data_IF_139073874960
#
_entry.id   IF_139073874960
#
_cell.length_a   1.000
_cell.length_b   1.000
_cell.length_c   1.000
_cell.angle_alpha   90.00
_cell.angle_beta   90.00
_cell.angle_gamma   90.00
#
_symmetry.space_group_name_H-M   'P 1'
#
loop_
_entity.id
_entity.type
_entity.pdbx_description
1 polymer ?
#
# COMPACT_ATOMS: atom_id res chain seq x y z
N UNK A 1 16.04 -25.62 -15.17
CA UNK A 1 14.98 -26.31 -14.70
C UNK A 1 14.26 -25.35 -13.71
N UNK A 2 13.16 -24.37 -13.73
CA UNK A 2 13.09 -24.00 -12.47
C UNK A 2 11.86 -24.08 -12.10
N UNK A 3 11.51 -25.13 -11.03
CA UNK A 3 10.53 -25.32 -10.15
C UNK A 3 9.50 -23.96 -9.99
N UNK A 4 8.55 -23.91 -10.74
CA UNK A 4 7.34 -23.31 -10.02
C UNK A 4 7.04 -24.09 -9.39
N UNK A 5 7.11 -23.88 -7.78
CA UNK A 5 6.76 -24.00 -6.31
C UNK A 5 4.95 -24.46 -6.77
N UNK A 6 4.37 -25.14 -6.73
CA UNK A 6 3.17 -25.83 -6.51
C UNK A 6 2.56 -24.48 -5.60
N UNK A 7 1.19 -23.77 -5.48
CA UNK A 7 0.51 -23.07 -4.62
C UNK A 7 0.25 -24.33 -3.35
N UNK A 8 1.22 -23.94 -1.75
CA UNK A 8 0.85 -24.79 -0.64
C UNK A 8 -0.61 -24.01 -0.58
N UNK A 9 -1.22 -25.04 0.50
CA UNK A 9 -2.66 -24.65 1.05
C UNK A 9 -2.13 -23.45 2.13
N UNK A 10 -2.43 -22.12 1.79
CA UNK A 10 -2.46 -21.07 2.49
C UNK A 10 -3.08 -21.75 3.93
N UNK A 11 -1.90 -22.23 4.93
CA UNK A 11 -2.73 -21.80 6.45
C UNK A 11 -2.60 -20.16 6.40
N UNK A 12 -3.80 -20.11 7.29
CA UNK A 12 -4.10 -18.47 8.16
C UNK A 12 -2.80 -17.62 7.75
N UNK A 13 -2.29 -17.09 7.30
CA UNK A 13 -1.60 -16.02 7.19
C UNK A 13 -1.41 -14.68 8.25
N UNK A 14 -0.28 -14.81 9.20
CA UNK A 14 -0.08 -13.62 10.10
C UNK A 14 0.45 -12.51 9.86
N UNK A 15 -0.31 -10.95 10.43
CA UNK A 15 0.45 -10.17 9.71
C UNK A 15 1.82 -10.25 10.88
N UNK A 16 3.08 -10.20 10.58
CA UNK A 16 4.16 -9.87 11.33
C UNK A 16 4.71 -8.79 11.18
N UNK A 17 4.37 -8.03 10.76
CA UNK A 17 5.18 -6.52 10.35
C UNK A 17 4.28 -5.56 9.74
N UNK A 18 4.26 -4.49 10.01
CA UNK A 18 3.73 -3.26 9.34
C UNK A 18 4.70 -2.43 9.00
N UNK A 19 4.84 -1.95 8.00
CA UNK A 19 5.49 -0.36 7.53
C UNK A 19 5.09 0.62 7.19
N UNK A 20 5.09 2.01 7.29
CA UNK A 20 4.42 2.94 6.51
C UNK A 20 5.71 4.18 6.27
N UNK A 21 5.19 4.78 5.14
CA UNK A 21 5.83 6.02 4.73
C UNK A 21 4.76 7.01 4.00
N UNK A 22 4.60 7.80 4.60
CA UNK A 22 4.43 9.08 4.66
C UNK A 22 4.98 9.89 2.80
N UNK A 23 4.03 10.08 2.03
CA UNK A 23 4.40 10.66 1.09
C UNK A 23 3.77 12.21 0.41
N UNK A 24 4.20 12.85 0.38
CA UNK A 24 3.74 14.13 -0.41
C UNK A 24 4.06 14.28 -2.15
N UNK A 25 2.33 14.21 -2.81
CA UNK A 25 2.08 14.01 -4.00
C UNK A 25 1.55 15.07 -4.79
N UNK A 26 1.77 15.90 -5.65
CA UNK A 26 1.15 16.88 -6.61
C UNK A 26 -0.13 15.65 -7.29
N UNK A 27 -1.06 16.38 -6.96
CA UNK A 27 -2.21 16.02 -7.85
C UNK A 27 -2.22 15.94 -9.08
N UNK A 28 -2.63 14.94 -10.36
CA UNK A 28 -2.67 14.80 -11.09
C UNK A 28 -3.59 16.48 -12.01
N UNK A 29 -4.94 16.68 -11.25
CA UNK A 29 -5.34 17.75 -11.40
C UNK A 29 -5.97 18.81 -10.75
N UNK A 30 -5.80 19.67 -10.20
CA UNK A 30 -6.10 20.06 -9.02
C UNK A 30 -8.02 20.11 -8.91
N UNK A 31 -7.85 19.96 -7.39
CA UNK A 31 -9.37 19.66 -6.85
C UNK A 31 -10.08 20.67 -6.85
N UNK A 32 -10.93 21.68 -7.07
CA UNK A 32 -11.29 22.79 -7.12
C UNK A 32 -12.74 22.56 -5.96
N UNK A 33 -12.45 22.46 -4.53
CA UNK A 33 -13.43 23.08 -3.79
C UNK A 33 -14.19 24.61 -3.33
N UNK A 34 -15.29 24.60 -2.46
CA UNK A 34 -15.96 25.79 -2.55
C UNK A 34 -14.87 27.13 -2.11
N UNK A 35 -13.66 26.72 -1.21
CA UNK A 35 -13.55 27.84 -0.82
C UNK A 35 -11.93 27.99 -0.85
N UNK A 36 -11.27 26.60 -1.83
CA UNK A 36 -9.70 26.49 -1.99
C UNK A 36 -9.76 25.43 -3.20
N UNK A 37 -8.02 25.42 -3.36
CA UNK A 37 -8.32 24.66 -4.58
C UNK A 37 -6.97 23.96 -3.83
N UNK A 38 -6.80 22.18 -4.24
CA UNK A 38 -6.26 21.52 -4.05
C UNK A 38 -5.05 21.36 -4.69
N UNK A 39 -3.82 21.26 -4.71
CA UNK A 39 -2.90 21.31 -5.95
C UNK A 39 -2.05 20.12 -5.17
N UNK A 40 -1.87 19.19 -4.17
CA UNK A 40 -0.95 18.44 -3.60
C UNK A 40 -2.14 17.38 -2.25
N UNK A 41 -1.98 16.29 -2.19
CA UNK A 41 -2.49 15.19 -1.41
C UNK A 41 -1.41 14.51 -0.37
N UNK A 42 -1.35 14.14 0.67
CA UNK A 42 -0.39 13.27 0.96
C UNK A 42 -1.01 11.89 1.40
N UNK A 43 -0.49 10.97 1.11
CA UNK A 43 -0.60 9.95 0.87
C UNK A 43 0.47 9.04 2.03
N UNK A 44 -0.38 8.09 2.60
CA UNK A 44 0.28 6.70 3.85
C UNK A 44 0.74 5.63 2.94
N UNK A 45 1.56 4.98 1.88
CA UNK A 45 2.04 3.74 1.72
C UNK A 45 2.29 2.89 2.53
N UNK A 46 1.82 1.57 2.26
CA UNK A 46 1.78 0.02 3.51
C UNK A 46 2.41 -0.65 3.43
N UNK A 47 3.36 -1.25 3.75
CA UNK A 47 3.86 -2.17 3.60
C UNK A 47 3.48 -3.62 4.99
N UNK A 48 2.75 -4.54 4.63
CA UNK A 48 2.58 -5.69 5.27
C UNK A 48 3.40 -6.82 5.13
N UNK A 49 4.27 -7.60 6.03
CA UNK A 49 4.57 -8.37 6.14
C UNK A 49 4.03 -9.79 6.33
N UNK A 50 3.83 -10.93 5.62
CA UNK A 50 3.24 -11.66 6.44
C UNK A 50 3.94 -12.81 6.43
N UNK A 51 3.46 -13.99 7.70
CA UNK A 51 4.32 -15.29 8.32
C UNK A 51 4.47 -16.19 6.84
N UNK A 52 3.85 -16.55 5.79
CA UNK A 52 3.70 -17.29 4.74
C UNK A 52 5.24 -16.68 3.81
N UNK A 53 5.70 -15.54 4.19
CA UNK A 53 6.88 -14.89 3.25
C UNK A 53 5.78 -13.77 1.98
N UNK A 54 4.56 -13.58 2.50
CA UNK A 54 3.89 -12.51 1.33
C UNK A 54 4.44 -11.67 1.88
N UNK A 55 4.54 -10.51 0.88
CA UNK A 55 3.98 -9.04 1.10
C UNK A 55 3.34 -8.44 0.54
N UNK A 56 1.95 -7.54 1.41
CA UNK A 56 1.23 -7.04 0.68
C UNK A 56 1.41 -5.61 0.82
N UNK A 57 1.27 -4.43 -0.39
CA UNK A 57 0.84 -3.15 -0.16
C UNK A 57 -0.31 -2.47 -0.92
N UNK A 58 -0.15 -1.23 0.04
CA UNK A 58 -1.62 -0.83 0.23
C UNK A 58 -1.36 1.17 0.41
N UNK A 59 -2.41 1.75 0.10
CA UNK A 59 -2.56 3.41 0.36
C UNK A 59 -3.41 3.61 1.23
N UNK A 60 -2.96 4.68 2.24
CA UNK A 60 -4.07 4.97 2.53
C UNK A 60 -3.97 6.91 3.14
N UNK A 61 -5.22 7.07 2.49
CA UNK A 61 -5.59 8.85 2.01
C UNK A 61 -6.82 9.25 2.61
N UNK A 62 -6.69 10.81 2.92
CA UNK A 62 -8.20 11.08 3.72
C UNK A 62 -8.84 12.38 2.61
#
# INVERSE_FOLDING_TARGET
MNAVAAPRPHAVATVIRIETVIVDLPTIRPHKLSVATMDGQTLMLVRVHCSDGVVGIGEGTT
#
